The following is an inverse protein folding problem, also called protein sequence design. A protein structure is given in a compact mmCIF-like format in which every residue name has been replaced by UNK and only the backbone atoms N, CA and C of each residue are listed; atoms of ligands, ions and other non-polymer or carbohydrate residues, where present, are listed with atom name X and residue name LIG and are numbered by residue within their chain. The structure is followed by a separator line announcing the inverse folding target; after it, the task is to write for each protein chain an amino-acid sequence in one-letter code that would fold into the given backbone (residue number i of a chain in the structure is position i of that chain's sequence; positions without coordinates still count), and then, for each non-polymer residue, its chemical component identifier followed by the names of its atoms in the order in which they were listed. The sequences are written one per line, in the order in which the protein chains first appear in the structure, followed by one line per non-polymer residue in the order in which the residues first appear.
data_IF_566185196497
#
_entry.id   IF_566185196497
#
_cell.length_a   1.000
_cell.length_b   1.000
_cell.length_c   1.000
_cell.angle_alpha   90.00
_cell.angle_beta   90.00
_cell.angle_gamma   90.00
#
_symmetry.space_group_name_H-M   'P 1'
#
loop_
_entity.id
_entity.type
_entity.pdbx_description
1 polymer ?
#
# COMPACT_ATOMS: atom_id res chain seq x y z
N UNK A 1 21.86 31.60 -49.06
CA UNK A 1 22.22 30.22 -48.43
C UNK A 1 22.16 28.54 -48.61
N UNK A 2 22.24 27.95 -49.56
CA UNK A 2 21.85 26.82 -49.82
C UNK A 2 22.77 25.66 -48.93
N UNK A 3 21.80 24.81 -48.48
CA UNK A 3 22.33 23.69 -47.65
C UNK A 3 22.92 22.55 -48.96
N UNK A 4 23.82 22.29 -48.45
CA UNK A 4 24.34 21.11 -49.83
C UNK A 4 23.38 19.89 -49.69
N UNK A 5 23.46 18.56 -50.17
CA UNK A 5 23.19 17.18 -50.11
C UNK A 5 24.05 16.51 -49.70
N UNK A 6 24.77 16.64 -49.05
CA UNK A 6 25.91 16.06 -48.25
C UNK A 6 25.22 16.28 -46.64
N UNK A 7 24.53 17.42 -46.60
CA UNK A 7 24.63 17.43 -45.02
C UNK A 7 23.07 16.53 -44.47
N UNK A 8 21.98 16.25 -45.33
CA UNK A 8 20.92 15.92 -45.37
C UNK A 8 21.35 14.04 -44.85
N UNK A 9 22.26 13.49 -45.29
CA UNK A 9 22.93 12.46 -45.64
C UNK A 9 23.60 11.99 -44.34
N UNK A 10 24.68 12.58 -44.11
CA UNK A 10 25.15 12.32 -42.73
C UNK A 10 23.84 12.69 -41.26
N UNK A 11 23.08 13.42 -41.30
CA UNK A 11 21.75 13.51 -40.51
C UNK A 11 20.94 12.33 -40.16
N UNK A 12 20.82 11.70 -41.70
CA UNK A 12 19.93 10.67 -41.72
C UNK A 12 20.34 9.20 -41.42
N UNK A 13 21.81 9.14 -41.59
CA UNK A 13 23.17 8.46 -41.01
C UNK A 13 22.97 8.23 -39.49
N UNK A 14 22.70 8.93 -38.96
CA UNK A 14 23.21 9.19 -37.08
C UNK A 14 21.59 8.91 -36.58
N UNK A 15 20.35 9.04 -37.06
CA UNK A 15 19.07 7.92 -36.70
C UNK A 15 19.00 6.55 -37.05
N UNK A 16 19.74 5.92 -37.35
CA UNK A 16 19.60 4.42 -37.46
C UNK A 16 20.74 3.23 -36.59
N UNK A 17 20.77 3.60 -35.61
CA UNK A 17 21.02 2.75 -34.20
C UNK A 17 21.18 3.66 -32.81
N UNK A 18 19.69 3.76 -32.40
CA UNK A 18 19.14 3.28 -31.19
C UNK A 18 18.28 2.28 -30.78
N UNK A 19 19.76 1.23 -30.54
CA UNK A 19 19.01 0.41 -29.40
C UNK A 19 18.21 0.37 -28.54
N UNK A 20 17.05 0.11 -28.17
CA UNK A 20 15.95 0.12 -27.44
C UNK A 20 16.73 -0.47 -26.50
N UNK A 21 17.22 -0.22 -25.05
CA UNK A 21 17.77 -0.97 -23.84
C UNK A 21 16.58 -1.70 -23.34
N UNK A 22 16.99 -3.18 -23.80
CA UNK A 22 16.44 -3.94 -23.35
C UNK A 22 16.73 -4.59 -22.14
N UNK A 23 15.28 -4.01 -21.43
CA UNK A 23 14.38 -3.69 -20.43
C UNK A 23 15.51 -4.77 -19.16
N UNK A 24 15.71 -4.87 -18.21
CA UNK A 24 16.09 -6.24 -17.60
C UNK A 24 15.34 -7.03 -17.68
N UNK A 25 15.73 -8.62 -17.45
CA UNK A 25 14.57 -9.77 -17.81
C UNK A 25 13.89 -9.72 -15.86
N UNK A 26 12.71 -9.65 -15.88
CA UNK A 26 12.22 -9.86 -14.57
C UNK A 26 13.06 -10.53 -13.60
N UNK A 27 13.10 -10.37 -12.33
CA UNK A 27 13.47 -10.68 -11.46
C UNK A 27 12.40 -12.32 -11.80
N UNK A 28 13.34 -13.28 -11.70
CA UNK A 28 12.23 -14.74 -11.51
C UNK A 28 11.64 -14.99 -10.63
N UNK A 29 10.65 -14.93 -10.37
CA UNK A 29 9.37 -14.74 -9.77
C UNK A 29 9.90 -16.18 -8.88
N UNK A 30 9.41 -15.75 -7.35
CA UNK A 30 9.30 -17.38 -6.77
C UNK A 30 8.03 -18.43 -7.27
N UNK A 31 8.13 -19.03 -7.47
CA UNK A 31 6.92 -20.40 -7.98
C UNK A 31 5.65 -20.25 -8.24
N UNK A 32 5.71 -19.50 -9.47
CA UNK A 32 4.09 -19.74 -10.05
C UNK A 32 3.65 -18.87 -10.89
N UNK A 33 2.53 -18.88 -11.49
CA UNK A 33 1.96 -17.90 -12.40
C UNK A 33 1.24 -16.93 -11.84
N UNK A 34 1.22 -15.45 -12.57
CA UNK A 34 0.17 -14.57 -11.89
C UNK A 34 -1.13 -15.15 -11.73
N UNK A 35 -1.71 -14.26 -10.80
CA UNK A 35 -3.22 -15.37 -10.61
C UNK A 35 -3.88 -13.97 -10.15
N UNK A 36 -5.32 -13.79 -10.13
CA UNK A 36 -6.14 -12.86 -9.60
C UNK A 36 -7.81 -13.83 -9.57
N UNK A 37 -7.91 -13.49 -8.02
CA UNK A 37 -8.91 -14.13 -7.37
C UNK A 37 -9.62 -13.02 -6.82
N UNK A 38 -11.12 -13.94 -5.87
CA UNK A 38 -11.33 -12.98 -4.99
C UNK A 38 -11.06 -13.01 -3.44
N UNK A 39 -10.85 -11.55 -3.29
CA UNK A 39 -10.42 -11.13 -1.60
C UNK A 39 -10.37 -12.13 -0.52
N UNK A 40 -11.63 -12.35 -0.55
CA UNK A 40 -11.76 -13.18 0.64
C UNK A 40 -11.66 -14.79 0.63
N UNK A 41 -11.28 -15.06 -0.91
CA UNK A 41 -11.38 -16.59 -0.66
C UNK A 41 -9.47 -16.74 -0.44
N UNK A 42 -9.66 -17.93 0.17
CA UNK A 42 -7.73 -18.51 0.33
C UNK A 42 -8.00 -19.67 -0.43
N UNK A 43 -8.78 -20.06 -1.13
CA UNK A 43 -8.93 -21.54 -1.88
C UNK A 43 -8.52 -21.23 -3.26
N UNK A 44 -7.51 -22.52 -3.83
CA UNK A 44 -6.91 -21.63 -4.62
C UNK A 44 -8.12 -22.22 -6.15
N UNK A 45 -9.00 -23.05 -5.98
CA UNK A 45 -10.20 -22.96 -7.50
C UNK A 45 -11.02 -22.10 -7.71
N UNK A 46 -10.66 -20.76 -6.89
CA UNK A 46 -11.37 -19.40 -7.05
C UNK A 46 -10.54 -18.59 -7.88
N UNK A 47 -9.62 -19.10 -7.58
CA UNK A 47 -8.29 -17.74 -8.59
C UNK A 47 -8.79 -18.41 -9.79
N UNK A 48 -8.06 -17.65 -10.81
CA UNK A 48 -7.95 -18.05 -12.19
C UNK A 48 -6.60 -17.81 -11.87
N UNK A 49 -5.50 -18.69 -12.47
CA UNK A 49 -4.04 -18.67 -12.76
C UNK A 49 -4.24 -18.44 -14.41
N UNK A 50 -3.06 -17.50 -14.50
CA UNK A 50 -2.86 -16.91 -15.88
C UNK A 50 -2.21 -18.40 -16.20
N UNK A 51 -2.38 -18.74 -17.37
CA UNK A 51 -1.17 -20.16 -18.47
C UNK A 51 -0.23 -19.25 -18.43
N UNK A 52 0.07 -18.50 -18.90
CA UNK A 52 1.36 -18.01 -18.65
C UNK A 52 1.49 -16.57 -18.25
N UNK A 53 2.48 -16.36 -17.42
CA UNK A 53 2.78 -14.84 -16.99
C UNK A 53 3.16 -14.00 -18.43
N UNK A 54 2.60 -12.36 -17.92
CA UNK A 54 2.43 -11.52 -19.04
C UNK A 54 3.62 -11.33 -19.34
N UNK A 55 3.29 -11.00 -20.55
CA UNK A 55 5.42 -10.21 -21.02
C UNK A 55 5.47 -8.81 -20.70
N UNK A 56 4.46 -8.35 -20.07
CA UNK A 56 4.68 -7.03 -19.33
C UNK A 56 3.48 -6.62 -18.35
N UNK A 57 4.00 -5.98 -17.14
CA UNK A 57 2.88 -5.74 -16.24
C UNK A 57 2.94 -4.06 -15.87
N UNK A 58 2.26 -3.50 -16.15
CA UNK A 58 1.83 -1.84 -16.15
C UNK A 58 1.46 -1.14 -15.00
N UNK A 59 2.03 -0.50 -14.28
CA UNK A 59 1.60 -0.25 -13.01
C UNK A 59 2.14 1.15 -13.00
N UNK A 60 0.97 2.13 -12.74
CA UNK A 60 0.56 3.83 -13.18
C UNK A 60 0.40 3.87 -11.51
N UNK A 61 0.29 4.92 -11.06
CA UNK A 61 0.24 5.87 -10.15
C UNK A 61 -0.46 7.29 -10.28
N UNK A 62 -1.47 7.94 -10.01
CA UNK A 62 -1.79 9.55 -10.26
C UNK A 62 -1.97 9.86 -8.90
N UNK A 63 -1.59 10.65 -7.94
CA UNK A 63 -1.26 11.76 -7.16
C UNK A 63 -2.48 12.57 -7.20
N UNK A 64 -3.68 12.85 -6.29
CA UNK A 64 -4.12 14.18 -6.20
C UNK A 64 -2.88 15.26 -6.22
N UNK A 65 -3.54 16.69 -6.67
CA UNK A 65 -2.39 17.53 -7.17
C UNK A 65 -2.51 18.50 -5.75
N UNK A 66 -3.52 18.74 -5.46
CA UNK A 66 -4.05 19.59 -3.94
C UNK A 66 -3.89 18.17 -2.69
N UNK A 67 -3.10 18.23 -1.73
CA UNK A 67 -3.52 17.43 -0.41
C UNK A 67 -4.78 17.90 0.20
N UNK A 68 -5.99 16.92 0.40
CA UNK A 68 -6.78 17.84 1.03
C UNK A 68 -6.58 17.85 2.01
N UNK A 69 -7.24 19.10 2.42
CA UNK A 69 -6.87 20.13 3.06
C UNK A 69 -7.44 19.51 4.60
N UNK A 70 -6.88 18.47 4.98
CA UNK A 70 -7.83 17.56 6.14
C UNK A 70 -7.05 17.01 7.52
N UNK A 71 -5.41 16.59 6.88
CA UNK A 71 -4.40 16.31 7.28
C UNK A 71 -3.54 17.55 7.85
N UNK A 72 -3.25 18.65 8.02
CA UNK A 72 -2.44 19.47 9.12
C UNK A 72 -3.42 19.85 10.17
N UNK A 73 -2.60 18.80 11.46
CA UNK A 73 -2.75 19.07 12.86
C UNK A 73 -1.71 20.53 13.25
N UNK A 74 -3.41 21.08 13.21
CA UNK A 74 -3.20 22.54 13.54
C UNK A 74 -2.34 22.75 15.12
N UNK A 75 -0.87 22.51 14.85
CA UNK A 75 0.05 23.17 16.05
C UNK A 75 0.07 24.50 15.79
N UNK A 76 -0.45 25.30 16.63
CA UNK A 76 -0.04 26.46 17.54
C UNK A 76 -0.06 27.50 17.23
N UNK A 77 -1.03 28.21 17.96
CA UNK A 77 -0.90 29.60 18.11
C UNK A 77 -1.99 30.13 19.09
N UNK A 78 -1.50 29.77 20.09
CA UNK A 78 -1.99 30.81 21.90
C UNK A 78 -1.99 32.26 21.12
N UNK A 79 -3.64 32.82 21.90
CA UNK A 79 -4.17 34.01 22.30
C UNK A 79 -5.27 34.02 22.49
N UNK A 80 -6.44 34.08 23.65
CA UNK A 80 -7.86 34.28 23.42
C UNK A 80 -8.50 33.40 24.10
N UNK A 81 -8.85 33.37 25.82
CA UNK A 81 -9.84 32.50 26.26
C UNK A 81 -10.78 33.21 25.97
N UNK A 82 -12.23 32.37 25.00
CA UNK A 82 -13.33 32.06 25.95
C UNK A 82 -14.18 31.13 24.92
N UNK A 83 -15.28 30.75 25.68
CA UNK A 83 -15.81 29.65 25.46
C UNK A 83 -15.88 28.29 25.09
N UNK A 84 -15.96 27.29 25.86
CA UNK A 84 -16.07 25.58 25.83
C UNK A 84 -17.40 24.77 25.76
N UNK A 85 -18.24 25.40 24.38
CA UNK A 85 -19.08 25.13 23.62
C UNK A 85 -18.85 24.94 21.95
N UNK A 86 -17.47 25.07 21.50
CA UNK A 86 -17.55 24.32 20.10
C UNK A 86 -17.65 23.03 20.14
N UNK A 87 -18.68 22.32 19.67
CA UNK A 87 -18.66 20.66 19.38
C UNK A 87 -18.00 20.82 17.94
N UNK A 88 -16.49 20.01 17.93
CA UNK A 88 -15.50 20.05 16.88
C UNK A 88 -16.59 18.94 16.26
N UNK A 89 -17.32 18.95 15.48
CA UNK A 89 -18.12 18.25 14.72
C UNK A 89 -17.15 17.60 13.47
N UNK A 90 -16.72 16.37 14.24
CA UNK A 90 -15.26 15.64 13.01
C UNK A 90 -15.82 15.00 11.80
N UNK A 91 -15.93 15.74 10.63
CA UNK A 91 -17.04 15.60 9.80
C UNK A 91 -15.83 14.14 9.33
N UNK A 92 -16.72 12.90 9.61
CA UNK A 92 -16.69 11.91 8.87
C UNK A 92 -16.48 11.92 7.28
N UNK A 93 -14.94 11.96 6.95
CA UNK A 93 -14.49 12.03 5.87
C UNK A 93 -15.10 10.97 5.06
N UNK A 94 -15.79 10.42 3.69
CA UNK A 94 -16.37 9.62 3.56
C UNK A 94 -15.72 8.65 2.57
N UNK A 95 -15.25 7.09 2.85
CA UNK A 95 -14.44 6.48 2.19
C UNK A 95 -13.60 7.17 0.78
N UNK A 96 -14.81 7.70 0.17
CA UNK A 96 -15.01 7.88 -1.54
C UNK A 96 -13.61 9.19 -1.40
N UNK A 97 -13.80 9.53 -0.87
CA UNK A 97 -12.99 11.16 -0.04
C UNK A 97 -11.50 10.59 0.38
N UNK A 98 -11.26 9.70 1.39
CA UNK A 98 -10.34 9.55 1.35
C UNK A 98 -9.63 8.09 0.28
N UNK A 99 -10.33 7.78 -0.41
CA UNK A 99 -10.00 7.25 -1.62
C UNK A 99 -9.21 7.93 -2.67
N UNK A 100 -9.79 9.61 -3.33
CA UNK A 100 -9.50 10.22 -3.57
C UNK A 100 -8.28 11.21 -3.10
N UNK A 101 -8.12 10.95 -1.60
CA UNK A 101 -7.06 12.15 -1.11
C UNK A 101 -5.49 11.20 -1.37
N UNK A 102 -5.63 9.91 -1.81
CA UNK A 102 -4.81 8.92 -2.01
C UNK A 102 -4.37 8.43 -3.19
N UNK A 103 -4.84 9.04 -4.65
CA UNK A 103 -4.31 9.41 -5.70
C UNK A 103 -4.94 7.44 -6.08
N UNK A 104 -4.84 7.59 -7.21
CA UNK A 104 -5.49 6.16 -8.50
C UNK A 104 -4.15 5.33 -8.76
N UNK A 105 -3.99 4.20 -7.85
CA UNK A 105 -3.33 3.55 -8.70
C UNK A 105 -3.91 2.55 -9.74
N UNK A 106 -3.25 2.14 -10.96
CA UNK A 106 -4.20 1.81 -12.20
C UNK A 106 -2.92 0.43 -12.79
N UNK A 107 -3.31 -0.84 -12.85
CA UNK A 107 -2.27 -1.97 -13.22
C UNK A 107 -2.70 -2.46 -14.18
N UNK A 108 -2.56 -2.35 -15.56
CA UNK A 108 -2.65 -2.64 -17.18
C UNK A 108 -2.01 -3.75 -17.07
N UNK A 109 -2.76 -5.35 -17.49
CA UNK A 109 -2.05 -6.48 -18.10
C UNK A 109 -2.65 -6.28 -19.34
N UNK A 110 -1.86 -6.55 -20.19
CA UNK A 110 -2.02 -6.92 -21.60
C UNK A 110 -1.72 -8.21 -21.84
N UNK A 111 -2.72 -8.77 -23.39
CA UNK A 111 -2.22 -9.60 -23.91
C UNK A 111 -1.90 -11.28 -23.35
N UNK A 112 -2.99 -11.26 -22.21
CA UNK A 112 -3.00 -12.39 -21.52
C UNK A 112 -3.51 -13.68 -22.44
N UNK A 113 -2.46 -14.53 -22.71
CA UNK A 113 -2.84 -15.79 -23.57
C UNK A 113 -3.54 -16.87 -22.41
N UNK A 114 -4.38 -17.53 -22.59
CA UNK A 114 -5.38 -18.50 -21.99
C UNK A 114 -5.47 -19.64 -23.23
N UNK A 115 -4.83 -20.67 -23.06
CA UNK A 115 -4.96 -21.81 -24.16
C UNK A 115 -5.84 -22.67 -23.02
N UNK A 116 -6.68 -23.66 -23.59
CA UNK A 116 -7.16 -25.01 -23.36
C UNK A 116 -8.73 -25.32 -23.43
N UNK A 117 -9.07 -26.16 -22.76
CA UNK A 117 -10.12 -26.85 -22.75
C UNK A 117 -11.29 -25.67 -21.46
N UNK A 118 -10.67 -24.99 -20.68
CA UNK A 118 -11.59 -23.97 -19.65
C UNK A 118 -11.54 -22.68 -19.86
N UNK A 119 -10.85 -22.28 -20.76
CA UNK A 119 -10.74 -20.91 -21.75
C UNK A 119 -12.34 -20.37 -21.37
N UNK A 120 -13.08 -20.87 -22.10
CA UNK A 120 -14.53 -20.21 -22.03
C UNK A 120 -15.10 -20.31 -20.43
N UNK A 121 -14.60 -21.00 -19.31
CA UNK A 121 -14.75 -20.97 -18.01
C UNK A 121 -14.20 -19.49 -17.52
N UNK A 122 -13.01 -19.22 -17.76
CA UNK A 122 -12.11 -18.89 -17.18
C UNK A 122 -12.49 -17.22 -17.22
N UNK A 123 -12.85 -17.44 -18.93
CA UNK A 123 -13.08 -15.92 -19.19
C UNK A 123 -14.34 -15.25 -18.88
N UNK A 124 -15.46 -16.00 -18.77
CA UNK A 124 -16.69 -15.70 -17.92
C UNK A 124 -16.61 -15.36 -16.86
N UNK A 125 -15.46 -16.68 -15.71
CA UNK A 125 -15.32 -15.80 -14.35
C UNK A 125 -14.38 -14.32 -14.04
N UNK A 126 -13.82 -14.21 -14.75
CA UNK A 126 -13.01 -12.96 -15.48
C UNK A 126 -14.39 -11.67 -15.60
N UNK A 127 -15.07 -11.70 -16.79
CA UNK A 127 -16.38 -10.93 -16.57
C UNK A 127 -17.20 -10.63 -15.84
N UNK A 128 -17.83 -12.09 -14.96
CA UNK A 128 -18.46 -11.92 -13.68
C UNK A 128 -17.99 -10.81 -12.89
N UNK A 129 -16.37 -10.69 -12.67
CA UNK A 129 -15.38 -10.05 -11.38
C UNK A 129 -15.59 -8.55 -12.18
N UNK A 130 -16.15 -8.19 -13.17
CA UNK A 130 -16.27 -6.82 -14.04
C UNK A 130 -17.65 -6.19 -13.60
N UNK A 131 -18.83 -7.05 -12.97
CA UNK A 131 -19.93 -6.76 -13.17
C UNK A 131 -20.14 -6.23 -11.42
N UNK A 132 -21.23 -5.42 -11.06
CA UNK A 132 -21.57 -4.59 -9.62
C UNK A 132 -22.31 -6.06 -8.95
N UNK A 133 -21.38 -5.74 -7.41
CA UNK A 133 -22.13 -6.41 -6.73
C UNK A 133 -23.08 -6.28 -5.45
N UNK A 134 -24.22 -6.27 -5.34
CA UNK A 134 -24.59 -5.88 -4.03
C UNK A 134 -23.96 -5.70 -2.87
N UNK A 135 -23.30 -4.99 -2.21
CA UNK A 135 -22.42 -5.03 -0.82
C UNK A 135 -23.69 -4.56 -0.03
N UNK A 136 -24.49 -5.85 1.20
CA UNK A 136 -24.88 -5.61 2.34
C UNK A 136 -24.62 -4.76 3.13
N UNK A 137 -24.54 -3.46 3.55
CA UNK A 137 -23.76 -2.87 4.32
C UNK A 137 -24.60 -3.57 5.57
N UNK A 138 -24.21 -3.31 7.10
CA UNK A 138 -24.88 -3.38 8.19
C UNK A 138 -25.78 -2.15 8.14
N UNK A 139 -25.52 -1.11 7.72
CA UNK A 139 -26.37 0.38 7.76
C UNK A 139 -27.59 0.12 6.64
N UNK A 140 -28.12 -1.02 6.25
CA UNK A 140 -29.58 -1.02 5.66
C UNK A 140 -29.59 -0.09 4.18
N UNK A 141 -28.36 0.13 3.73
CA UNK A 141 -28.10 0.74 2.53
C UNK A 141 -27.04 -0.05 1.47
N UNK A 142 -28.24 -0.52 0.33
CA UNK A 142 -27.49 -1.51 -0.74
C UNK A 142 -26.69 -0.69 -1.29
N UNK A 143 -25.63 -0.44 -1.12
CA UNK A 143 -24.54 -0.02 -1.98
C UNK A 143 -24.06 -1.29 -3.09
N UNK A 144 -24.00 -0.72 -4.48
CA UNK A 144 -23.26 -1.56 -5.44
C UNK A 144 -21.77 -0.80 -5.66
N UNK A 145 -20.83 -2.32 -5.71
CA UNK A 145 -19.82 -2.24 -5.07
C UNK A 145 -19.00 -3.15 -6.40
N UNK A 146 -17.72 -2.49 -7.12
CA UNK A 146 -17.38 -3.79 -7.59
C UNK A 146 -16.59 -5.09 -6.55
N UNK A 147 -16.77 -6.05 -7.12
CA UNK A 147 -15.86 -7.14 -6.24
C UNK A 147 -14.34 -6.96 -5.75
N UNK A 148 -14.27 -7.18 -4.61
CA UNK A 148 -12.65 -7.31 -4.04
C UNK A 148 -11.97 -8.04 -4.73
N UNK A 149 -10.89 -7.60 -4.90
CA UNK A 149 -10.17 -9.24 -5.72
C UNK A 149 -8.41 -8.77 -5.30
N UNK A 150 -7.82 -9.94 -5.30
CA UNK A 150 -6.20 -10.32 -4.87
C UNK A 150 -5.84 -10.61 -6.71
N UNK A 151 -4.79 -9.90 -6.90
CA UNK A 151 -3.53 -9.62 -7.89
C UNK A 151 -2.31 -10.19 -7.22
N UNK A 152 -1.56 -11.36 -7.60
CA UNK A 152 -0.53 -12.14 -7.06
C UNK A 152 0.09 -12.29 -8.22
N UNK A 153 1.42 -11.66 -8.11
CA UNK A 153 2.61 -12.78 -8.99
C UNK A 153 3.68 -12.60 -8.07
N UNK A 154 4.46 -13.40 -8.18
CA UNK A 154 5.50 -13.72 -7.43
C UNK A 154 5.48 -13.51 -5.87
N UNK A 155 6.02 -12.19 -5.11
CA UNK A 155 5.75 -11.81 -3.85
C UNK A 155 4.90 -10.61 -3.36
N UNK A 156 4.41 -9.87 -4.46
CA UNK A 156 3.69 -9.16 -4.67
C UNK A 156 1.95 -9.33 -4.82
N UNK A 157 1.26 -8.45 -3.79
CA UNK A 157 0.47 -8.77 -3.99
C UNK A 157 -0.45 -7.38 -3.43
N UNK A 158 -1.76 -7.02 -4.48
CA UNK A 158 -2.22 -6.27 -4.57
C UNK A 158 -3.91 -6.77 -4.21
N UNK A 159 -4.68 -5.67 -3.34
CA UNK A 159 -6.06 -5.63 -3.67
C UNK A 159 -6.40 -4.80 -5.01
N UNK A 160 -7.47 -5.14 -5.66
CA UNK A 160 -7.56 -4.22 -6.74
C UNK A 160 -9.21 -4.46 -7.02
N UNK A 161 -9.75 -3.53 -7.60
CA UNK A 161 -11.48 -4.00 -8.58
C UNK A 161 -11.15 -3.86 -9.76
N UNK A 162 -11.66 -4.57 -10.77
CA UNK A 162 -11.46 -4.84 -11.76
C UNK A 162 -12.46 -4.23 -12.39
N UNK A 163 -11.84 -3.10 -13.06
CA UNK A 163 -12.36 -1.91 -14.02
C UNK A 163 -12.65 -2.05 -14.97
N UNK A 164 -12.20 -2.87 -16.19
CA UNK A 164 -11.89 -3.78 -17.34
C UNK A 164 -11.41 -4.59 -17.52
N UNK A 165 -12.19 -5.61 -18.50
CA UNK A 165 -11.72 -6.52 -19.10
C UNK A 165 -12.25 -6.94 -20.64
N UNK A 166 -11.41 -6.96 -21.44
CA UNK A 166 -11.31 -7.00 -23.08
C UNK A 166 -10.99 -8.99 -23.47
N UNK A 167 -12.00 -9.46 -23.57
CA UNK A 167 -11.36 -10.60 -24.04
C UNK A 167 -11.78 -11.49 -25.70
N UNK A 168 -10.76 -11.51 -26.64
CA UNK A 168 -11.04 -11.76 -27.57
C UNK A 168 -10.58 -13.21 -27.97
N UNK A 169 -11.09 -14.23 -28.01
CA UNK A 169 -11.57 -15.33 -28.48
C UNK A 169 -10.69 -15.49 -29.94
N UNK A 170 -9.92 -16.67 -30.36
CA UNK A 170 -8.67 -16.69 -31.31
C UNK A 170 -8.74 -17.99 -31.77
N UNK A 171 -9.13 -19.09 -31.38
CA UNK A 171 -9.57 -20.16 -31.82
C UNK A 171 -10.72 -20.95 -31.04
N UNK A 172 -11.29 -21.92 -31.71
CA UNK A 172 -12.59 -22.59 -31.77
C UNK A 172 -11.87 -24.10 -31.64
N UNK A 173 -12.75 -25.12 -31.02
CA UNK A 173 -12.83 -26.83 -31.74
C UNK A 173 -14.26 -26.52 -32.85
N UNK A 174 -14.29 -27.65 -33.12
CA UNK A 174 -15.61 -28.10 -34.46
C UNK A 174 -16.67 -27.65 -33.74
N UNK A 175 -16.79 -28.18 -32.29
CA UNK A 175 -18.09 -28.10 -31.18
C UNK A 175 -18.40 -26.37 -31.18
N UNK A 176 -17.66 -25.31 -31.91
CA UNK A 176 -17.89 -24.13 -31.71
C UNK A 176 -17.28 -23.47 -29.84
N UNK A 177 -16.34 -24.27 -28.95
CA UNK A 177 -16.05 -24.39 -28.10
C UNK A 177 -14.86 -23.31 -28.14
N UNK A 178 -14.64 -22.17 -27.22
CA UNK A 178 -13.30 -21.47 -27.29
C UNK A 178 -12.41 -22.49 -26.97
N UNK A 179 -10.87 -22.73 -27.49
CA UNK A 179 -9.68 -23.38 -27.10
C UNK A 179 -8.86 -22.62 -26.78
N UNK A 180 -9.17 -21.05 -27.22
CA UNK A 180 -7.54 -19.76 -27.14
C UNK A 180 -8.03 -18.67 -26.77
N UNK A 181 -8.00 -17.94 -26.35
CA UNK A 181 -9.04 -16.22 -26.21
C UNK A 181 -7.09 -15.45 -25.42
N UNK A 182 -7.02 -14.34 -26.05
CA UNK A 182 -6.25 -12.81 -25.64
C UNK A 182 -6.97 -12.21 -24.75
N UNK A 183 -6.75 -11.90 -23.57
CA UNK A 183 -7.41 -10.89 -22.54
C UNK A 183 -6.37 -9.77 -22.12
N UNK A 184 -7.15 -8.73 -22.10
CA UNK A 184 -6.43 -7.45 -21.60
C UNK A 184 -7.35 -6.67 -20.67
N UNK A 185 -6.71 -6.68 -19.54
CA UNK A 185 -6.96 -6.68 -18.17
C UNK A 185 -6.84 -4.55 -17.44
N UNK A 186 -7.54 -4.39 -16.74
CA UNK A 186 -7.36 -2.70 -16.18
C UNK A 186 -8.16 -3.01 -14.55
N UNK A 187 -7.07 -2.95 -13.94
CA UNK A 187 -7.25 -3.35 -12.86
C UNK A 187 -6.77 -2.09 -11.61
N UNK A 188 -7.60 -1.41 -10.81
CA UNK A 188 -7.39 -0.50 -9.86
C UNK A 188 -7.54 -0.88 -8.74
N UNK A 189 -6.07 -0.45 -7.97
CA UNK A 189 -5.54 -0.72 -6.79
C UNK A 189 -6.53 -0.28 -5.78
N UNK A 190 -7.15 -0.92 -4.88
CA UNK A 190 -7.71 -0.40 -3.72
C UNK A 190 -6.71 -0.15 -2.68
N UNK A 191 -6.10 1.82 -2.02
CA UNK A 191 -5.48 1.66 -1.48
C UNK A 191 -5.48 0.54 -0.27
N UNK A 192 -4.60 -0.15 0.30
CA UNK A 192 -4.82 -1.21 1.71
C UNK A 192 -5.22 0.04 3.00
N UNK A 193 -5.87 0.47 3.35
CA UNK A 193 -6.34 1.39 4.20
C UNK A 193 -6.17 0.42 6.02
N UNK A 194 -4.74 0.49 6.59
CA UNK A 194 -4.68 0.44 7.37
C UNK A 194 -6.16 0.13 7.91
N UNK A 195 -7.04 -0.08 8.87
CA UNK A 195 -7.65 0.60 9.78
C UNK A 195 -7.10 1.46 10.73
N UNK A 196 -8.00 2.13 11.23
CA UNK A 196 -7.39 2.44 12.84
C UNK A 196 -6.72 1.35 13.35
N UNK A 197 -5.87 1.40 13.59
CA UNK A 197 -5.08 0.12 13.92
C UNK A 197 -5.46 0.39 15.46
N UNK A 198 -6.09 -0.21 16.33
CA UNK A 198 -6.76 0.22 17.76
C UNK A 198 -5.14 -0.21 18.35
N UNK A 199 -4.45 0.79 18.32
CA UNK A 199 -2.93 0.61 19.32
C UNK A 199 -3.79 -0.26 20.41
N UNK A 200 -4.05 -1.48 20.46
CA UNK A 200 -4.27 -2.12 22.08
C UNK A 200 -2.83 -2.35 22.33
N UNK A 201 -1.46 -1.37 21.82
CA UNK A 201 -0.48 -0.92 22.84
C UNK A 201 -0.89 0.28 23.30
N UNK A 202 -1.71 0.55 23.91
CA UNK A 202 -1.87 2.42 25.01
C UNK A 202 -1.00 2.82 25.54
N UNK A 203 -0.10 2.43 24.93
CA UNK A 203 1.26 3.31 26.01
C UNK A 203 1.39 4.55 24.85
N UNK A 204 0.89 5.64 26.20
CA UNK A 204 1.08 7.01 26.10
C UNK A 204 2.64 7.52 24.97
N UNK A 205 2.62 7.91 24.21
CA UNK A 205 3.74 8.41 23.53
C UNK A 205 4.75 8.69 24.43
N UNK A 206 5.58 8.27 24.63
CA UNK A 206 6.71 8.41 25.76
C UNK A 206 7.43 7.62 26.67
N UNK A 207 6.50 6.60 26.74
CA UNK A 207 6.70 5.23 27.71
C UNK A 207 7.85 4.43 26.93
N UNK A 208 9.02 4.43 27.43
CA UNK A 208 10.25 3.67 26.64
C UNK A 208 10.62 2.56 28.11
N UNK A 209 11.05 1.23 27.21
CA UNK A 209 11.66 0.65 28.72
C UNK A 209 13.45 0.16 27.54
N UNK A 210 15.11 0.36 28.37
CA UNK A 210 15.53 0.48 27.82
C UNK A 210 16.39 -0.18 28.75
N UNK A 211 17.34 -1.42 28.58
CA UNK A 211 18.11 -2.33 28.82
C UNK A 211 19.43 -1.60 29.34
N UNK A 212 19.96 -1.17 30.67
CA UNK A 212 21.04 -0.82 30.92
C UNK A 212 22.08 -1.88 30.24
N UNK A 213 23.16 -1.23 29.63
CA UNK A 213 24.47 -1.68 29.11
C UNK A 213 25.86 -1.93 30.64
N UNK A 214 26.29 -2.88 30.14
CA UNK A 214 27.39 -2.90 31.09
C UNK A 214 28.71 -1.57 31.82
N UNK A 215 28.56 -0.69 30.71
CA UNK A 215 29.20 0.82 31.06
C UNK A 215 28.08 1.88 31.50
N UNK A 216 26.86 1.83 31.13
CA UNK A 216 25.83 2.71 30.98
C UNK A 216 25.03 3.10 32.28
N UNK A 217 25.32 4.40 33.30
CA UNK A 217 24.87 5.15 34.28
C UNK A 217 23.06 5.85 34.07
N UNK A 218 21.98 5.23 35.09
CA UNK A 218 20.90 6.41 34.97
C UNK A 218 21.02 7.68 34.59
N UNK A 219 22.69 8.41 34.76
CA UNK A 219 22.42 9.66 34.78
C UNK A 219 22.87 10.10 33.11
N UNK A 220 23.70 9.00 32.61
CA UNK A 220 24.05 9.11 31.20
C UNK A 220 22.80 9.10 30.47
N UNK A 221 22.05 7.66 30.88
CA UNK A 221 20.95 7.56 30.28
C UNK A 221 19.74 8.13 30.19
N UNK A 222 19.78 9.45 31.54
CA UNK A 222 18.75 10.02 31.51
C UNK A 222 18.98 11.46 30.50
N UNK A 223 20.33 11.98 30.39
CA UNK A 223 21.13 13.03 29.52
C UNK A 223 20.90 12.41 27.65
N UNK A 224 20.81 11.10 27.66
CA UNK A 224 20.54 11.05 25.80
C UNK A 224 18.73 10.92 25.91
N UNK A 225 18.37 10.55 26.60
CA UNK A 225 16.68 10.56 26.61
C UNK A 225 15.60 11.55 26.99
N UNK A 226 16.36 12.54 27.94
CA UNK A 226 15.33 13.71 28.05
C UNK A 226 16.49 14.86 28.07
N UNK A 227 17.67 14.98 27.41
CA UNK A 227 18.24 16.26 27.67
C UNK A 227 19.55 16.72 28.71
N UNK A 228 19.36 15.93 29.79
CA UNK A 228 20.15 16.38 30.88
C UNK A 228 19.97 15.55 31.95
N UNK A 229 20.98 15.59 32.61
CA UNK A 229 21.31 14.28 33.60
C UNK A 229 20.44 14.47 34.42
N UNK A 230 20.20 15.99 35.29
CA UNK A 230 18.90 16.03 36.40
C UNK A 230 17.86 15.01 36.39
N UNK A 231 17.11 14.74 34.96
CA UNK A 231 15.74 13.54 34.77
C UNK A 231 16.47 12.47 35.55
N UNK A 232 17.48 11.99 36.06
CA UNK A 232 17.55 10.37 36.78
C UNK A 232 17.14 10.28 37.75
N UNK A 233 16.67 11.17 38.55
CA UNK A 233 15.78 11.08 39.86
C UNK A 233 14.24 10.69 39.39
N UNK A 234 14.33 11.22 38.45
CA UNK A 234 12.42 11.06 37.79
C UNK A 234 12.51 9.24 37.32
N UNK A 235 13.58 9.37 36.34
CA UNK A 235 13.25 7.73 36.02
C UNK A 235 13.83 6.58 37.26
N UNK A 236 14.59 6.96 38.22
CA UNK A 236 15.30 6.28 39.35
C UNK A 236 13.65 6.67 40.92
N UNK A 237 12.72 7.22 40.76
CA UNK A 237 11.43 6.83 41.14
C UNK A 237 10.36 6.32 40.40
N UNK A 238 10.32 6.47 39.45
CA UNK A 238 9.60 5.95 38.54
C UNK A 238 10.31 4.18 38.39
N UNK A 239 11.11 3.95 38.88
CA UNK A 239 11.57 2.75 38.72
C UNK A 239 11.73 1.70 40.23
N UNK A 240 11.36 2.76 41.07
CA UNK A 240 11.88 2.11 42.80
C UNK A 240 13.15 1.61 42.94
N UNK A 241 13.93 2.02 42.06
CA UNK A 241 15.18 2.37 42.63
C UNK A 241 15.72 2.67 44.39
N UNK A 242 16.07 2.05 45.27
CA UNK A 242 16.44 2.09 46.49
C UNK A 242 18.28 2.47 46.67
N UNK A 243 18.59 2.34 45.55
CA UNK A 243 20.13 2.76 45.15
C UNK A 243 20.30 3.40 44.04
N UNK A 244 19.78 4.22 43.63
CA UNK A 244 20.08 4.84 41.97
C UNK A 244 21.55 4.90 41.20
N UNK A 245 22.25 5.17 42.41
CA UNK A 245 23.85 5.28 42.41
C UNK A 245 24.17 3.27 41.75
N UNK A 246 23.94 2.87 42.40
CA UNK A 246 24.41 1.33 42.14
C UNK A 246 23.58 0.31 41.44
N UNK A 247 22.48 0.73 40.29
CA UNK A 247 22.02 -0.05 39.49
C UNK A 247 22.76 -1.27 38.46
N UNK A 248 22.75 -2.14 38.52
CA UNK A 248 23.56 -3.12 37.98
C UNK A 248 23.13 -3.33 36.23
N UNK A 249 24.01 -3.53 35.79
CA UNK A 249 23.85 -3.45 34.24
C UNK A 249 23.31 -4.99 34.12
N UNK A 250 22.37 -4.39 32.64
CA UNK A 250 21.43 -5.41 32.52
C UNK A 250 20.14 -5.49 33.35
N UNK A 251 19.84 -4.28 33.87
CA UNK A 251 18.53 -3.73 34.61
C UNK A 251 17.70 -3.51 33.50
N UNK A 252 16.30 -4.02 33.57
CA UNK A 252 15.27 -2.98 32.75
C UNK A 252 14.74 -1.78 33.45
N UNK A 253 14.93 -0.39 32.59
CA UNK A 253 14.31 0.73 33.10
C UNK A 253 13.50 1.10 32.23
N UNK A 254 12.35 1.56 33.38
CA UNK A 254 11.13 2.23 32.55
C UNK A 254 11.85 3.93 32.65
N UNK A 255 11.42 4.08 31.39
CA UNK A 255 11.17 5.56 31.16
C UNK A 255 10.14 6.13 30.92
N UNK A 256 9.55 7.07 31.83
CA UNK A 256 8.40 7.72 31.68
C UNK A 256 8.74 8.97 30.88
N UNK A 257 7.06 9.07 30.38
CA UNK A 257 6.74 10.81 29.54
C UNK A 257 7.34 11.68 30.05
N UNK A 258 7.94 13.07 29.81
CA UNK A 258 7.91 13.98 30.29
C UNK A 258 7.21 14.65 31.00
N UNK A 259 6.09 14.59 30.47
CA UNK A 259 4.75 14.71 30.66
C UNK A 259 3.68 14.27 32.04
N UNK A 260 4.82 12.83 32.53
CA UNK A 260 3.97 12.13 33.60
C UNK A 260 5.01 12.48 35.15
N UNK A 261 6.42 13.37 34.73
CA UNK A 261 7.36 13.83 35.96
C UNK A 261 6.88 15.08 35.87
N UNK A 262 6.00 15.57 35.82
CA UNK A 262 5.56 17.06 36.52
C UNK A 262 4.58 17.44 37.43
N UNK A 263 4.09 15.66 37.71
CA UNK A 263 2.83 15.77 38.76
C UNK A 263 3.44 15.17 39.95
#
# INVERSE_FOLDING_TARGET
MSITPETLQKQRAAMTSRRVPRAPAPPLAPDGNAKLGPAKSTTAADYVEFDFNPATIVISHAAPVEPTAGLQQQGENRAGISDPKANVELAAISVDEVEKAKGTTSINLRSLTFDGTNVARTCLRLLKWSHFVAARDKTSTQRTELPRLKFIWGSQVYLVHLNQVTVTYTRFSPSGTPLRATVDLTLHSIPNIPGPTNPSSGGLAGRRTHLLSGAETLPELATRCYGGPEHWREIAAANRFDDPLRVRPGTRVYLPSTQEGER
#
